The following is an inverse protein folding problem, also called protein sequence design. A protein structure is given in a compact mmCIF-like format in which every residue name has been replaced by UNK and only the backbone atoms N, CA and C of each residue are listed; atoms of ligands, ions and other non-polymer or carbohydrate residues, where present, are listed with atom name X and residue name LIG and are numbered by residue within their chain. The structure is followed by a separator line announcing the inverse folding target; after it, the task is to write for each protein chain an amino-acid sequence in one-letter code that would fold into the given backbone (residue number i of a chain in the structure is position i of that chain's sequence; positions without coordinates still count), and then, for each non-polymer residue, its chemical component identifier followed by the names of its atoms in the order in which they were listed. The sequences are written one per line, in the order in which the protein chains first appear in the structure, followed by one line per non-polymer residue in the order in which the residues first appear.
data_IF_356023848262
#
_entry.id   IF_356023848262
#
_cell.length_a   1.000
_cell.length_b   1.000
_cell.length_c   1.000
_cell.angle_alpha   90.00
_cell.angle_beta   90.00
_cell.angle_gamma   90.00
#
_symmetry.space_group_name_H-M   'P 1'
#
loop_
_entity.id
_entity.type
_entity.pdbx_description
1 polymer ?
#
# COMPACT_ATOMS: atom_id res chain seq x y z
N UNK A 1 -28.32 -32.25 1.71
CA UNK A 1 -27.86 -33.21 0.44
C UNK A 1 -26.25 -33.07 0.51
N UNK A 2 -25.34 -33.87 0.65
CA UNK A 2 -23.90 -34.21 0.87
C UNK A 2 -23.71 -33.56 -0.39
N UNK A 3 -22.51 -32.74 -0.20
CA UNK A 3 -22.00 -32.06 -1.09
C UNK A 3 -21.00 -33.48 -2.24
N UNK A 4 -21.18 -33.26 -3.58
CA UNK A 4 -20.43 -34.10 -4.00
C UNK A 4 -18.99 -33.90 -3.86
N UNK A 5 -17.89 -35.07 -3.81
CA UNK A 5 -16.57 -34.94 -3.91
C UNK A 5 -16.13 -33.82 -4.29
N UNK A 6 -16.36 -33.54 -6.59
CA UNK A 6 -16.00 -33.00 -7.41
C UNK A 6 -16.17 -31.23 -6.66
N UNK A 7 -17.75 -30.65 -6.40
CA UNK A 7 -18.02 -29.78 -6.30
C UNK A 7 -17.07 -29.03 -4.82
N UNK A 8 -16.88 -29.73 -3.68
CA UNK A 8 -15.63 -29.22 -2.68
C UNK A 8 -14.27 -29.30 -3.63
N UNK A 9 -14.10 -29.97 -4.30
CA UNK A 9 -12.86 -29.83 -4.54
C UNK A 9 -12.12 -28.57 -5.56
N UNK A 10 -13.63 -28.30 -6.20
CA UNK A 10 -13.42 -27.26 -7.33
C UNK A 10 -13.71 -25.89 -6.10
N UNK A 11 -14.95 -26.27 -5.26
CA UNK A 11 -14.63 -25.31 -4.05
C UNK A 11 -12.99 -24.43 -3.50
N UNK A 12 -12.34 -25.62 -3.03
CA UNK A 12 -11.22 -25.28 -2.40
C UNK A 12 -10.34 -24.87 -3.62
N UNK A 13 -9.88 -25.75 -5.04
CA UNK A 13 -9.18 -25.24 -6.23
C UNK A 13 -9.22 -23.55 -6.35
N UNK A 14 -10.33 -23.42 -6.38
CA UNK A 14 -11.06 -22.11 -6.58
C UNK A 14 -10.81 -21.01 -5.27
N UNK A 15 -10.90 -21.49 -4.51
CA UNK A 15 -10.12 -20.73 -3.28
C UNK A 15 -8.99 -20.31 -3.51
N UNK A 16 -7.77 -21.15 -3.27
CA UNK A 16 -6.33 -21.36 -3.77
C UNK A 16 -6.22 -20.44 -5.00
N UNK A 17 -6.84 -20.48 -5.85
CA UNK A 17 -6.68 -19.21 -7.37
C UNK A 17 -6.76 -17.50 -6.31
N UNK A 18 -7.87 -17.70 -5.93
CA UNK A 18 -8.69 -16.79 -5.03
C UNK A 18 -7.39 -16.35 -4.19
N UNK A 19 -7.10 -16.86 -2.99
CA UNK A 19 -6.30 -17.11 -1.80
C UNK A 19 -4.52 -16.09 -2.62
N UNK A 20 -3.91 -16.92 -3.71
CA UNK A 20 -2.75 -16.48 -4.51
C UNK A 20 -2.96 -15.00 -5.49
N UNK A 21 -3.93 -14.36 -5.45
CA UNK A 21 -4.40 -13.50 -6.29
C UNK A 21 -4.57 -13.44 -7.52
N UNK A 22 -4.09 -14.89 -8.43
CA UNK A 22 -4.41 -15.65 -9.43
C UNK A 22 -5.56 -14.97 -10.14
N UNK A 23 -6.85 -14.71 -9.26
CA UNK A 23 -8.05 -14.38 -10.05
C UNK A 23 -8.86 -14.34 -9.10
N UNK A 24 -9.53 -12.35 -8.75
CA UNK A 24 -10.01 -11.60 -8.34
C UNK A 24 -11.33 -11.74 -8.59
N UNK A 25 -11.89 -12.28 -9.28
CA UNK A 25 -13.46 -12.13 -9.48
C UNK A 25 -14.29 -14.30 -8.89
N UNK A 26 -15.08 -14.19 -8.48
CA UNK A 26 -15.47 -15.50 -8.31
C UNK A 26 -16.31 -16.32 -9.16
N UNK A 27 -16.46 -15.60 -10.38
CA UNK A 27 -17.05 -16.65 -11.61
C UNK A 27 -15.50 -17.01 -12.72
N UNK A 28 -14.84 -16.32 -12.73
CA UNK A 28 -13.44 -16.45 -12.95
C UNK A 28 -12.67 -17.96 -12.67
N UNK A 29 -12.61 -17.93 -11.28
CA UNK A 29 -12.10 -18.73 -10.60
C UNK A 29 -12.63 -20.20 -10.53
N UNK A 30 -13.83 -19.92 -10.11
CA UNK A 30 -14.68 -20.85 -10.61
C UNK A 30 -14.09 -21.88 -11.90
N UNK A 31 -14.59 -21.00 -12.98
CA UNK A 31 -14.44 -21.73 -14.48
C UNK A 31 -12.57 -21.77 -14.49
N UNK A 32 -11.88 -21.28 -14.02
CA UNK A 32 -10.80 -22.11 -14.18
C UNK A 32 -10.46 -23.52 -12.87
N UNK A 33 -10.74 -23.28 -12.19
CA UNK A 33 -10.74 -24.14 -11.01
C UNK A 33 -11.80 -25.49 -11.47
N UNK A 34 -12.76 -25.57 -12.69
CA UNK A 34 -13.93 -26.36 -12.71
C UNK A 34 -13.10 -27.26 -14.00
N UNK A 35 -12.17 -26.05 -14.53
CA UNK A 35 -10.94 -27.18 -16.00
C UNK A 35 -10.24 -27.62 -15.35
N UNK A 36 -9.62 -27.22 -13.99
CA UNK A 36 -8.10 -27.87 -13.54
C UNK A 36 -8.43 -29.52 -13.12
N UNK A 37 -10.08 -29.34 -12.37
CA UNK A 37 -10.26 -30.53 -11.69
C UNK A 37 -11.26 -31.63 -12.46
N UNK A 38 -11.94 -30.75 -13.08
CA UNK A 38 -13.33 -31.51 -13.95
C UNK A 38 -11.97 -31.94 -15.43
N UNK A 39 -12.11 -33.69 -15.78
CA UNK A 39 -11.43 -33.70 -17.03
C UNK A 39 -12.90 -34.02 -17.85
N UNK A 40 -13.06 -33.06 -18.14
CA UNK A 40 -14.12 -32.31 -19.00
C UNK A 40 -15.30 -30.96 -18.92
N UNK A 41 -16.54 -31.61 -19.61
CA UNK A 41 -17.67 -30.95 -18.99
C UNK A 41 -18.04 -31.21 -17.49
N UNK A 42 -18.28 -29.67 -16.15
CA UNK A 42 -18.66 -30.18 -15.07
C UNK A 42 -19.98 -29.24 -14.62
N UNK A 43 -20.84 -30.28 -14.78
CA UNK A 43 -22.74 -30.02 -14.52
C UNK A 43 -22.76 -28.87 -13.61
N UNK A 44 -23.58 -27.91 -14.08
CA UNK A 44 -24.04 -26.84 -13.19
C UNK A 44 -24.27 -27.49 -11.66
N UNK A 45 -24.95 -28.21 -11.38
CA UNK A 45 -25.22 -28.22 -10.16
C UNK A 45 -23.66 -29.24 -8.97
N UNK A 46 -22.73 -29.33 -10.07
CA UNK A 46 -21.62 -30.02 -9.27
C UNK A 46 -20.47 -28.77 -8.97
N UNK A 47 -21.03 -27.31 -9.69
CA UNK A 47 -20.24 -25.81 -9.41
C UNK A 47 -20.64 -25.52 -7.82
N UNK A 48 -19.52 -24.93 -7.32
CA UNK A 48 -19.68 -24.29 -5.88
C UNK A 48 -20.45 -23.28 -6.11
N UNK A 49 -21.18 -22.61 -5.07
CA UNK A 49 -21.45 -21.21 -5.21
C UNK A 49 -20.17 -20.40 -4.41
N UNK A 50 -20.32 -19.25 -4.90
CA UNK A 50 -19.73 -18.14 -4.14
C UNK A 50 -19.59 -17.82 -2.36
N UNK A 51 -20.64 -18.09 -1.89
CA UNK A 51 -20.45 -18.45 0.05
C UNK A 51 -19.75 -19.88 -0.02
N UNK A 52 -19.34 -21.13 -0.56
CA UNK A 52 -18.85 -22.28 -0.08
C UNK A 52 -17.35 -21.57 -0.78
N UNK A 53 -17.12 -21.28 -2.01
CA UNK A 53 -15.73 -20.32 -2.28
C UNK A 53 -15.06 -19.92 -1.29
N UNK A 54 -15.97 -18.33 -0.83
CA UNK A 54 -15.33 -17.64 0.46
C UNK A 54 -15.62 -18.29 1.63
N UNK A 55 -15.88 -19.36 2.21
CA UNK A 55 -15.63 -20.11 3.25
C UNK A 55 -14.42 -21.04 3.14
N UNK A 56 -13.83 -21.27 2.12
CA UNK A 56 -12.89 -22.22 1.97
C UNK A 56 -11.60 -21.10 1.53
N UNK A 57 -12.19 -19.76 1.28
CA UNK A 57 -10.79 -19.19 1.08
C UNK A 57 -10.30 -18.22 2.99
N UNK A 58 -11.72 -17.83 3.80
CA UNK A 58 -11.67 -18.06 4.89
C UNK A 58 -10.66 -18.88 5.98
N UNK A 59 -10.80 -19.78 5.51
CA UNK A 59 -10.15 -21.60 6.24
C UNK A 59 -9.07 -20.98 5.38
N UNK A 60 -8.04 -20.79 4.16
CA UNK A 60 -7.20 -20.94 3.76
C UNK A 60 -6.35 -19.78 4.62
N UNK A 61 -6.76 -18.74 4.56
CA UNK A 61 -6.38 -17.75 5.17
C UNK A 61 -5.97 -17.62 6.59
N UNK A 62 -6.72 -18.23 7.37
CA UNK A 62 -6.73 -18.00 8.82
C UNK A 62 -5.49 -19.77 8.94
N UNK A 63 -4.89 -20.48 7.53
CA UNK A 63 -3.80 -21.52 8.09
C UNK A 63 -2.46 -20.60 7.59
N UNK A 64 -2.64 -19.95 6.69
CA UNK A 64 -1.49 -19.07 6.31
C UNK A 64 -1.26 -17.55 7.60
N UNK A 65 -1.93 -16.96 8.26
CA UNK A 65 -1.84 -16.31 9.00
C UNK A 65 -0.99 -16.36 10.72
N UNK A 66 0.00 -17.63 10.13
CA UNK A 66 0.69 -18.17 11.14
C UNK A 66 2.41 -17.58 11.39
N UNK A 67 2.65 -16.73 10.30
CA UNK A 67 4.39 -16.48 10.01
C UNK A 67 4.50 -14.99 10.22
N UNK A 68 4.33 -13.86 10.55
CA UNK A 68 4.73 -12.41 11.21
C UNK A 68 5.73 -12.21 12.52
N UNK A 69 6.19 -10.93 12.87
CA UNK A 69 6.64 -11.19 13.82
C UNK A 69 5.38 -10.85 15.05
N UNK A 70 5.43 -11.37 16.24
CA UNK A 70 4.12 -11.26 17.23
C UNK A 70 4.17 -9.32 17.29
N UNK A 71 2.95 -8.65 17.04
CA UNK A 71 2.54 -7.32 17.38
C UNK A 71 2.30 -6.41 16.36
N UNK A 72 2.53 -6.66 14.68
CA UNK A 72 2.68 -6.08 13.58
C UNK A 72 1.51 -6.63 12.42
N UNK A 73 0.84 -8.11 12.86
CA UNK A 73 -0.05 -8.13 12.02
C UNK A 73 -1.16 -8.92 13.02
N UNK A 74 -1.74 -8.19 14.04
CA UNK A 74 -2.66 -8.16 14.58
C UNK A 74 -4.21 -7.85 13.04
N UNK A 75 -4.91 -8.82 13.15
CA UNK A 75 -6.54 -8.32 12.35
C UNK A 75 -7.36 -7.56 12.98
N UNK A 76 -7.13 -7.38 14.15
CA UNK A 76 -7.72 -6.40 14.72
C UNK A 76 -7.31 -4.63 14.59
N UNK A 77 -6.03 -4.55 14.69
CA UNK A 77 -5.33 -3.24 14.48
C UNK A 77 -5.82 -2.61 12.33
N UNK A 78 -5.20 -3.83 11.82
CA UNK A 78 -5.71 -3.66 10.41
C UNK A 78 -7.12 -2.94 10.38
N UNK A 79 -8.08 -3.89 10.82
CA UNK A 79 -8.97 -3.57 10.70
C UNK A 79 -9.52 -1.87 11.06
N UNK A 80 -8.65 -1.58 11.98
CA UNK A 80 -9.39 -0.60 12.78
C UNK A 80 -8.75 0.90 12.17
N UNK A 81 -7.35 0.53 11.33
CA UNK A 81 -6.85 1.58 10.41
C UNK A 81 -7.74 1.53 9.09
N UNK A 82 -7.70 0.48 8.44
CA UNK A 82 -9.14 0.56 7.55
C UNK A 82 -10.75 0.99 7.43
N UNK A 83 -11.01 1.10 8.97
CA UNK A 83 -12.21 1.96 9.07
C UNK A 83 -12.03 3.11 8.91
N UNK A 84 -10.75 3.22 9.71
CA UNK A 84 -10.59 5.07 10.15
C UNK A 84 -10.26 5.62 8.98
N UNK A 85 -9.72 4.88 7.99
CA UNK A 85 -9.03 5.55 6.42
C UNK A 85 -10.03 5.38 5.74
N UNK A 86 -11.14 4.48 6.15
CA UNK A 86 -12.42 4.39 4.86
C UNK A 86 -13.14 5.68 5.31
N UNK A 87 -13.59 6.21 6.93
CA UNK A 87 -14.15 7.48 7.00
C UNK A 87 -13.59 8.39 6.83
N UNK A 88 -12.28 9.02 6.55
CA UNK A 88 -11.56 9.86 5.68
C UNK A 88 -11.70 9.86 4.57
N UNK A 89 -12.36 8.97 3.62
CA UNK A 89 -12.45 8.94 2.50
C UNK A 89 -14.20 8.91 2.35
N UNK A 90 -14.65 8.62 3.68
CA UNK A 90 -16.65 9.22 3.00
C UNK A 90 -16.30 10.52 3.29
N UNK A 91 -15.94 11.19 4.66
CA UNK A 91 -15.86 12.61 4.58
C UNK A 91 -15.41 13.38 3.54
N UNK A 92 -14.07 12.86 2.48
CA UNK A 92 -13.48 13.46 1.50
C UNK A 92 -14.58 13.76 0.73
N UNK A 93 -15.41 12.57 0.47
CA UNK A 93 -16.12 12.52 -0.69
C UNK A 93 -17.98 12.25 -0.30
N UNK A 94 -18.00 13.46 0.94
CA UNK A 94 -19.47 13.85 1.34
C UNK A 94 -20.41 13.78 0.33
N UNK A 95 -19.99 14.83 -0.62
CA UNK A 95 -21.04 15.30 -1.74
C UNK A 95 -21.93 13.87 -2.41
N UNK A 96 -20.76 13.11 -2.72
CA UNK A 96 -21.29 11.78 -2.74
C UNK A 96 -22.06 10.86 -2.42
N UNK A 97 -22.68 11.21 -1.06
CA UNK A 97 -23.56 10.42 -0.15
C UNK A 97 -22.85 8.87 -0.01
N UNK A 98 -21.40 8.50 0.39
CA UNK A 98 -20.63 7.66 0.44
C UNK A 98 -21.19 6.76 1.43
N UNK A 99 -21.51 5.21 1.15
CA UNK A 99 -21.34 4.24 1.88
C UNK A 99 -20.60 3.25 1.90
N UNK A 100 -19.75 2.88 3.20
CA UNK A 100 -19.08 1.51 3.19
C UNK A 100 -19.73 0.47 3.12
N UNK A 101 -19.17 -0.24 2.47
CA UNK A 101 -19.83 -1.97 2.38
C UNK A 101 -18.31 -3.30 2.59
N UNK A 102 -18.38 -4.08 2.30
CA UNK A 102 -17.69 -5.09 2.32
C UNK A 102 -17.23 -5.72 3.24
N UNK A 103 -15.90 -5.96 3.07
CA UNK A 103 -14.98 -6.87 4.17
C UNK A 103 -14.89 -6.09 5.56
N UNK A 104 -14.28 -4.58 5.71
CA UNK A 104 -14.03 -3.73 5.97
C UNK A 104 -15.12 -3.30 7.51
N UNK A 105 -16.55 -3.56 6.23
CA UNK A 105 -17.54 -3.52 7.34
C UNK A 105 -17.82 -4.23 8.60
N UNK A 106 -17.72 -5.65 7.32
CA UNK A 106 -18.33 -6.65 8.39
C UNK A 106 -16.94 -7.41 9.36
N UNK A 107 -15.99 -6.63 9.66
CA UNK A 107 -14.83 -7.47 10.06
C UNK A 107 -13.86 -8.16 9.73
N UNK A 108 -14.45 -9.26 8.44
CA UNK A 108 -14.10 -10.49 7.53
C UNK A 108 -12.80 -10.01 6.99
N UNK A 109 -11.64 -9.03 6.93
CA UNK A 109 -10.69 -8.83 6.61
C UNK A 109 -9.57 -9.29 6.43
N UNK A 110 -8.83 -9.68 5.08
CA UNK A 110 -7.72 -10.62 5.02
C UNK A 110 -6.53 -9.51 4.41
N UNK A 111 -5.53 -10.40 3.96
CA UNK A 111 -4.22 -9.68 3.39
C UNK A 111 -4.35 -9.32 1.53
N UNK A 112 -4.83 -8.11 1.64
CA UNK A 112 -5.04 -6.90 0.43
C UNK A 112 -6.51 -7.18 0.21
N UNK A 113 -7.37 -7.14 1.78
CA UNK A 113 -8.68 -6.72 1.53
C UNK A 113 -8.62 -5.31 0.99
N UNK A 114 -9.51 -4.68 0.09
CA UNK A 114 -10.26 -3.22 0.13
C UNK A 114 -10.56 -2.84 0.38
N UNK A 115 -10.81 -1.28 0.60
CA UNK A 115 -12.24 -0.39 1.07
C UNK A 115 -13.39 -0.05 0.39
N UNK A 116 -14.20 -0.89 0.20
CA UNK A 116 -15.34 -0.99 -1.15
C UNK A 116 -16.11 0.19 -0.19
N UNK A 117 -16.64 0.95 -1.13
CA UNK A 117 -17.55 2.54 -1.33
C UNK A 117 -18.12 2.83 -2.27
N UNK A 118 -19.68 2.81 -1.55
CA UNK A 118 -20.84 2.88 -2.89
C UNK A 118 -20.73 4.66 -3.00
N UNK A 119 -20.68 5.41 -3.94
CA UNK A 119 -20.78 6.22 -4.14
C UNK A 119 -22.03 6.72 -5.29
N UNK A 120 -22.28 7.82 -5.37
CA UNK A 120 -23.87 8.20 -5.56
C UNK A 120 -23.74 9.33 -6.70
N UNK A 121 -23.96 9.55 -8.21
CA UNK A 121 -23.98 10.68 -8.83
C UNK A 121 -23.96 10.25 -10.32
N UNK A 122 -25.01 11.13 -10.37
CA UNK A 122 -25.59 11.08 -12.24
C UNK A 122 -24.47 11.15 -13.02
N UNK A 123 -23.55 12.18 -12.52
CA UNK A 123 -21.80 12.50 -12.89
C UNK A 123 -20.63 12.03 -12.66
N UNK A 124 -20.28 10.77 -13.72
CA UNK A 124 -19.14 10.39 -12.60
C UNK A 124 -17.70 10.89 -13.13
N UNK A 125 -17.47 11.43 -13.82
CA UNK A 125 -16.50 12.30 -14.12
C UNK A 125 -15.94 13.61 -13.07
N UNK A 126 -17.02 13.88 -12.37
CA UNK A 126 -16.63 15.00 -10.97
C UNK A 126 -16.09 14.01 -9.76
N UNK A 127 -16.37 12.57 -9.43
CA UNK A 127 -15.60 11.80 -8.70
C UNK A 127 -14.33 12.15 -9.02
N UNK A 128 -13.60 11.64 -10.28
CA UNK A 128 -12.32 11.92 -10.39
C UNK A 128 -11.80 13.33 -10.61
N UNK A 129 -12.13 14.35 -10.98
CA UNK A 129 -12.15 15.86 -10.48
C UNK A 129 -12.07 16.05 -9.04
N UNK A 130 -12.82 15.65 -8.19
CA UNK A 130 -12.42 15.36 -6.11
C UNK A 130 -11.37 14.78 -5.56
N UNK A 131 -10.88 13.83 -6.98
CA UNK A 131 -10.01 12.67 -6.72
C UNK A 131 -8.55 13.67 -6.96
N UNK A 132 -8.26 14.36 -8.00
CA UNK A 132 -6.94 15.11 -8.61
C UNK A 132 -6.81 16.37 -7.57
N UNK A 133 -8.43 16.93 -7.48
CA UNK A 133 -8.26 18.05 -6.18
C UNK A 133 -7.33 17.45 -5.08
N UNK A 134 -7.51 16.00 -4.43
CA UNK A 134 -7.07 15.77 -3.36
C UNK A 134 -5.50 14.75 -3.62
N UNK A 135 -4.95 15.14 -4.93
CA UNK A 135 -4.35 14.48 -5.14
C UNK A 135 -3.75 12.96 -5.01
N UNK A 136 -4.90 12.02 -5.58
CA UNK A 136 -4.93 10.91 -5.06
C UNK A 136 -5.27 9.95 -6.80
N UNK A 137 -4.21 9.49 -7.06
CA UNK A 137 -3.73 8.78 -8.12
C UNK A 137 -5.27 7.54 -7.80
N UNK A 138 -5.46 7.64 -9.40
CA UNK A 138 -7.03 6.40 -9.46
C UNK A 138 -7.03 6.31 -10.98
N UNK A 139 -7.34 4.81 -11.23
CA UNK A 139 -8.43 4.20 -12.60
C UNK A 139 -9.70 3.96 -12.80
N UNK A 140 -9.85 4.49 -13.65
CA UNK A 140 -11.83 3.87 -13.77
C UNK A 140 -11.65 3.06 -14.61
N UNK A 141 -12.25 1.80 -14.51
CA UNK A 141 -12.73 0.30 -15.13
C UNK A 141 -14.52 0.70 -15.53
N UNK A 142 -14.98 0.86 -16.70
CA UNK A 142 -16.49 0.63 -16.89
C UNK A 142 -16.78 -0.72 -17.90
N UNK A 143 -17.57 -1.15 -16.72
CA UNK A 143 -17.66 -2.51 -17.18
C UNK A 143 -19.18 -2.51 -17.79
N UNK A 144 -19.68 -2.90 -19.07
CA UNK A 144 -20.55 -2.89 -19.72
C UNK A 144 -21.51 -4.06 -19.11
N UNK A 145 -22.69 -4.24 -18.49
CA UNK A 145 -23.38 -5.29 -18.05
C UNK A 145 -24.65 -5.47 -19.08
N UNK A 146 -25.29 -6.25 -19.52
CA UNK A 146 -26.61 -6.65 -20.33
C UNK A 146 -27.42 -7.20 -19.12
N UNK A 147 -27.89 -6.57 -18.02
CA UNK A 147 -29.16 -7.17 -17.28
C UNK A 147 -30.52 -6.84 -17.88
N UNK A 148 -31.97 -7.63 -17.29
CA UNK A 148 -32.75 -7.69 -18.18
C UNK A 148 -32.75 -7.22 -19.34
N UNK A 149 -32.23 -7.26 -20.55
CA UNK A 149 -32.23 -6.59 -21.69
C UNK A 149 -31.77 -5.01 -21.74
N UNK A 150 -31.48 -4.58 -20.88
CA UNK A 150 -31.09 -3.38 -20.30
C UNK A 150 -29.04 -2.97 -20.30
N UNK A 151 -28.62 -2.39 -20.89
CA UNK A 151 -27.16 -1.99 -21.09
C UNK A 151 -26.99 -1.32 -19.93
N UNK A 152 -26.48 -1.75 -18.79
CA UNK A 152 -25.83 -0.90 -18.07
C UNK A 152 -24.53 -1.01 -17.45
N UNK A 153 -23.82 0.27 -17.56
CA UNK A 153 -22.69 0.78 -17.20
C UNK A 153 -22.10 0.66 -15.58
N UNK A 154 -21.57 0.05 -15.35
CA UNK A 154 -20.87 -0.23 -14.31
C UNK A 154 -19.48 0.71 -14.32
N UNK A 155 -19.07 1.69 -13.80
CA UNK A 155 -18.24 2.19 -13.18
C UNK A 155 -17.48 2.35 -11.72
N UNK A 156 -16.18 1.37 -11.70
CA UNK A 156 -15.61 1.13 -10.91
C UNK A 156 -14.68 2.47 -10.75
N UNK A 157 -13.89 3.18 -9.34
CA UNK A 157 -13.11 4.19 -9.93
C UNK A 157 -12.23 3.27 -8.71
N UNK A 158 -10.99 2.83 -9.06
CA UNK A 158 -9.55 2.55 -8.01
C UNK A 158 -9.20 3.51 -7.65
N UNK A 159 -8.43 3.92 -6.47
CA UNK A 159 -7.61 4.74 -5.71
C UNK A 159 -6.49 4.28 -5.23
N UNK A 160 -5.32 4.51 -5.69
CA UNK A 160 -3.93 3.93 -4.92
C UNK A 160 -4.38 5.24 -3.36
N UNK A 161 -4.44 3.96 -1.96
CA UNK A 161 -3.51 4.97 -1.00
C UNK A 161 -3.18 3.65 0.07
N UNK A 162 -2.92 4.14 0.95
CA UNK A 162 -2.90 3.24 2.06
C UNK A 162 -3.24 1.61 1.96
N UNK A 163 -4.28 2.14 1.81
CA UNK A 163 -5.03 0.65 1.77
C UNK A 163 -5.68 0.85 0.11
N UNK A 164 -5.77 -0.44 -0.67
CA UNK A 164 -6.98 -0.29 -1.97
C UNK A 164 -8.16 0.26 -1.73
N UNK A 165 -8.80 1.61 -2.61
CA UNK A 165 -10.39 1.71 -2.67
C UNK A 165 -10.69 1.58 -3.70
N UNK A 166 -11.70 0.53 -3.52
CA UNK A 166 -12.60 0.62 -4.18
C UNK A 166 -14.04 1.65 -4.36
N UNK A 167 -13.83 2.24 -5.59
CA UNK A 167 -15.04 3.68 -5.43
C UNK A 167 -16.37 2.66 -6.51
N UNK A 168 -17.75 1.98 -6.13
CA UNK A 168 -18.68 1.28 -7.23
C UNK A 168 -19.70 2.83 -7.19
N UNK A 169 -19.39 3.36 -8.56
CA UNK A 169 -20.67 4.82 -8.82
C UNK A 169 -21.98 4.21 -9.44
N UNK A 170 -22.99 4.83 -8.55
CA UNK A 170 -24.12 4.74 -9.25
C UNK A 170 -25.04 6.03 -9.34
N UNK A 171 -26.21 5.90 -9.66
CA UNK A 171 -27.30 7.10 -10.14
C UNK A 171 -27.76 7.63 -8.66
N UNK A 172 -27.58 9.20 -8.47
CA UNK A 172 -28.61 9.74 -7.15
C UNK A 172 -29.65 8.68 -6.71
N UNK A 173 -30.55 8.51 -8.31
CA UNK A 173 -31.96 7.64 -8.13
C UNK A 173 -31.69 6.41 -7.13
N UNK A 174 -30.73 6.01 -7.37
CA UNK A 174 -30.63 4.66 -6.09
C UNK A 174 -29.98 4.69 -5.13
N UNK A 175 -30.44 5.58 -4.14
CA UNK A 175 -29.85 5.86 -3.14
C UNK A 175 -30.52 5.18 -1.43
N UNK A 176 -31.60 4.74 -1.64
CA UNK A 176 -32.74 4.19 -1.78
C UNK A 176 -32.66 2.53 -1.67
N UNK A 177 -32.12 2.23 -2.57
CA UNK A 177 -32.14 0.62 -3.84
C UNK A 177 -31.06 -0.07 -2.67
N UNK A 178 -31.62 -1.02 -2.36
CA UNK A 178 -31.24 -2.63 -1.55
C UNK A 178 -30.29 -3.09 -2.49
N UNK A 179 -29.27 -3.20 -2.34
CA UNK A 179 -28.73 -3.73 -3.70
C UNK A 179 -28.07 -5.43 -3.10
N UNK A 180 -27.47 -6.02 -3.53
CA UNK A 180 -28.30 -7.51 -3.72
C UNK A 180 -26.70 -7.83 -3.77
N UNK A 181 -25.52 -8.48 -2.62
CA UNK A 181 -24.61 -9.22 -2.87
C UNK A 181 -24.39 -10.75 -4.27
N UNK A 182 -23.59 -9.82 -4.63
CA UNK A 182 -22.96 -11.31 -5.64
C UNK A 182 -22.76 -12.54 -5.71
N UNK A 183 -22.02 -12.37 -3.92
CA UNK A 183 -21.92 -13.45 -3.48
C UNK A 183 -22.85 -14.44 -2.44
N UNK A 184 -23.46 -13.18 -1.59
CA UNK A 184 -24.29 -14.18 -0.55
C UNK A 184 -25.98 -14.30 -1.45
N UNK A 185 -25.78 -13.42 -2.15
CA UNK A 185 -27.95 -13.18 -2.52
C UNK A 185 -28.31 -12.18 -1.77
N UNK A 186 -27.63 -12.16 -0.29
CA UNK A 186 -28.81 -11.01 0.36
C UNK A 186 -28.36 -9.98 0.67
N UNK A 187 -29.44 -8.38 0.64
CA UNK A 187 -28.46 -7.31 0.93
C UNK A 187 -27.36 -6.95 1.39
N UNK A 188 -26.59 -6.61 0.53
CA UNK A 188 -25.30 -5.62 1.06
C UNK A 188 -25.82 -4.99 2.19
N UNK A 189 -25.04 -5.31 3.20
CA UNK A 189 -24.72 -4.36 4.22
C UNK A 189 -23.70 -3.18 4.14
N UNK A 190 -24.31 -2.37 4.44
CA UNK A 190 -24.16 -0.77 3.83
C UNK A 190 -24.08 -0.18 5.47
N UNK A 191 -22.96 0.88 5.71
CA UNK A 191 -23.01 1.83 6.62
C UNK A 191 -22.85 3.74 6.17
N UNK A 192 -23.96 4.57 6.59
CA UNK A 192 -23.16 5.71 6.82
C UNK A 192 -21.87 6.00 7.03
N UNK A 193 -21.45 7.36 6.95
CA UNK A 193 -20.47 7.72 7.79
C UNK A 193 -20.82 8.10 9.07
N UNK A 194 -21.68 8.59 9.85
CA UNK A 194 -21.91 8.71 11.27
C UNK A 194 -22.48 7.37 11.53
N UNK A 195 -22.89 6.39 11.07
CA UNK A 195 -22.64 5.01 11.61
C UNK A 195 -21.51 4.31 11.67
N UNK A 196 -20.79 4.65 10.88
CA UNK A 196 -19.37 4.46 11.19
C UNK A 196 -18.41 5.02 12.50
N UNK A 197 -18.41 5.86 11.97
CA UNK A 197 -18.03 6.65 13.30
C UNK A 197 -18.11 5.95 14.73
N UNK A 198 -19.63 5.93 14.77
CA UNK A 198 -19.98 5.77 15.71
C UNK A 198 -19.59 3.79 15.99
N UNK A 199 -19.73 2.83 14.64
CA UNK A 199 -18.77 1.30 14.91
C UNK A 199 -17.51 1.66 15.23
N UNK A 200 -16.61 2.43 15.09
CA UNK A 200 -15.69 2.83 15.35
C UNK A 200 -15.10 3.15 17.04
N UNK A 201 -15.87 4.06 17.17
CA UNK A 201 -16.07 4.76 18.81
C UNK A 201 -16.21 3.20 19.46
N UNK A 202 -17.41 2.27 19.25
CA UNK A 202 -17.35 1.42 20.02
C UNK A 202 -16.57 -0.11 19.94
N UNK A 203 -16.41 -0.46 18.65
CA UNK A 203 -15.68 -1.65 18.73
C UNK A 203 -14.20 -1.51 18.55
N UNK A 204 -13.50 -0.03 18.38
CA UNK A 204 -12.25 0.10 18.61
C UNK A 204 -11.90 1.03 19.86
N UNK A 205 -12.84 1.39 20.90
CA UNK A 205 -12.49 2.50 22.32
C UNK A 205 -11.89 3.56 21.62
N UNK A 206 -12.33 4.03 20.42
CA UNK A 206 -11.55 5.90 19.96
C UNK A 206 -13.10 6.89 21.38
N UNK A 207 -12.14 7.79 22.18
CA UNK A 207 -13.12 8.63 22.45
C UNK A 207 -13.28 9.61 20.90
N UNK A 208 -14.80 10.08 20.72
CA UNK A 208 -14.89 11.03 20.23
C UNK A 208 -13.53 12.13 19.51
N UNK A 209 -13.20 12.84 20.27
CA UNK A 209 -12.08 13.71 20.26
C UNK A 209 -10.86 13.47 19.71
N UNK A 210 -10.61 11.75 20.16
CA UNK A 210 -9.27 11.22 19.51
C UNK A 210 -9.39 10.53 18.14
N UNK A 211 -10.73 10.36 17.55
CA UNK A 211 -11.21 9.77 16.59
C UNK A 211 -10.95 11.11 15.16
N UNK A 212 -11.63 12.55 16.24
CA UNK A 212 -11.47 13.61 14.91
C UNK A 212 -10.41 13.98 14.74
N UNK A 213 -9.62 14.04 16.50
CA UNK A 213 -8.10 14.11 15.64
C UNK A 213 -6.87 13.26 14.57
N UNK A 214 -7.49 12.33 14.83
CA UNK A 214 -6.91 11.25 13.96
C UNK A 214 -7.25 11.85 12.58
N UNK A 215 -8.77 12.41 12.33
CA UNK A 215 -8.74 12.51 10.64
C UNK A 215 -8.19 13.94 10.40
N UNK A 216 -8.06 14.66 11.20
CA UNK A 216 -8.04 15.96 11.34
C UNK A 216 -5.93 15.95 11.19
N UNK A 217 -5.63 15.27 11.50
CA UNK A 217 -4.08 14.80 11.65
C UNK A 217 -3.67 14.09 9.79
N UNK A 218 -4.84 13.57 9.35
CA UNK A 218 -5.06 13.02 7.86
C UNK A 218 -5.19 13.81 6.79
N UNK A 219 -5.72 15.59 7.76
CA UNK A 219 -5.86 16.43 6.30
C UNK A 219 -4.50 17.15 6.24
N UNK A 220 -3.62 17.32 7.43
CA UNK A 220 -2.99 17.76 7.85
C UNK A 220 -1.39 17.56 7.28
N UNK A 221 -1.48 15.95 7.38
CA UNK A 221 -0.31 15.26 7.36
C UNK A 221 0.56 15.82 5.58
N UNK A 222 1.73 16.07 5.72
CA UNK A 222 2.08 16.89 4.29
C UNK A 222 2.37 15.25 3.21
N UNK A 223 2.17 15.53 2.14
CA UNK A 223 2.42 14.35 1.06
C UNK A 223 4.11 14.12 1.20
N UNK A 224 4.35 12.96 1.29
CA UNK A 224 5.76 12.49 0.97
C UNK A 224 6.88 12.67 1.24
N UNK A 225 6.45 13.35 -0.61
CA UNK A 225 7.72 13.79 -1.73
C UNK A 225 7.88 15.49 -0.78
N UNK A 226 6.85 15.90 -0.71
CA UNK A 226 6.86 17.42 0.35
C UNK A 226 7.78 17.65 1.67
N UNK A 227 7.64 16.51 1.98
CA UNK A 227 8.70 16.13 2.90
C UNK A 227 9.59 15.82 2.84
N UNK A 228 10.19 14.91 2.08
CA UNK A 228 11.57 14.48 1.90
C UNK A 228 12.16 15.63 0.70
N UNK A 229 11.60 17.10 0.03
CA UNK A 229 11.77 17.96 -0.69
C UNK A 229 12.38 18.65 0.51
N UNK A 230 11.79 19.01 1.58
CA UNK A 230 12.01 19.95 3.17
C UNK A 230 13.05 19.76 3.21
N UNK A 231 13.27 18.19 3.12
CA UNK A 231 14.45 17.78 3.77
C UNK A 231 15.44 17.60 3.12
N UNK A 232 15.48 17.33 1.98
CA UNK A 232 16.96 17.42 0.98
C UNK A 232 17.32 19.01 1.03
N UNK A 233 16.77 19.75 0.52
CA UNK A 233 17.07 21.46 0.39
C UNK A 233 18.07 21.83 1.30
N UNK A 234 18.02 21.71 2.27
CA UNK A 234 18.82 21.91 3.28
C UNK A 234 20.45 21.52 3.49
N UNK A 235 20.58 20.48 2.71
CA UNK A 235 21.88 19.46 2.55
C UNK A 235 22.54 20.44 1.52
N UNK A 236 22.40 21.31 0.88
CA UNK A 236 23.05 22.24 -0.09
C UNK A 236 24.09 23.10 0.63
N UNK A 237 23.61 23.30 1.93
CA UNK A 237 24.49 24.06 2.96
C UNK A 237 25.00 23.53 3.60
N UNK A 238 25.51 22.07 4.24
CA UNK A 238 26.03 21.10 4.81
C UNK A 238 27.00 20.67 3.72
N UNK A 239 27.50 21.51 4.38
CA UNK A 239 29.59 21.04 3.88
C UNK A 239 30.23 20.06 4.49
N UNK A 240 31.27 18.94 4.02
CA UNK A 240 31.88 17.82 4.26
C UNK A 240 33.33 18.21 4.64
N UNK A 241 34.35 17.09 4.92
CA UNK A 241 35.77 17.73 4.63
C UNK A 241 35.75 17.38 3.31
N UNK A 242 36.84 18.03 2.75
CA UNK A 242 36.82 18.40 1.40
C UNK A 242 38.06 17.08 0.95
N UNK A 243 39.00 16.44 1.98
CA UNK A 243 39.68 15.52 1.66
C UNK A 243 38.99 14.20 1.35
N UNK A 244 37.78 13.85 2.27
CA UNK A 244 37.27 12.59 2.20
C UNK A 244 36.45 12.90 1.23
N UNK A 245 35.26 14.22 1.31
CA UNK A 245 34.14 14.27 0.49
C UNK A 245 34.55 15.69 -0.89
N UNK A 246 34.99 15.25 -1.63
CA UNK A 246 35.52 16.31 -2.13
C UNK A 246 34.30 17.10 -3.57
N UNK A 247 33.42 16.37 -3.73
CA UNK A 247 32.25 16.48 -4.13
C UNK A 247 31.37 17.91 -3.74
N UNK A 248 31.55 18.08 -2.74
CA UNK A 248 31.01 19.67 -2.43
C UNK A 248 30.15 19.43 -0.80
N UNK A 249 28.89 20.00 -1.21
CA UNK A 249 27.83 19.85 -0.35
C UNK A 249 27.02 18.33 -0.52
N UNK A 250 26.69 18.06 0.95
CA UNK A 250 25.66 17.05 1.42
C UNK A 250 24.62 16.71 0.34
N UNK A 251 23.91 17.52 -0.33
CA UNK A 251 22.89 17.51 -1.50
C UNK A 251 23.31 17.17 -2.66
N UNK A 252 24.60 17.61 -3.05
CA UNK A 252 25.13 17.09 -4.59
C UNK A 252 25.68 15.74 -4.36
N UNK A 253 25.96 15.31 -2.99
CA UNK A 253 26.49 13.80 -2.80
C UNK A 253 25.53 13.00 -2.95
N UNK A 254 24.19 13.34 -2.36
CA UNK A 254 22.88 12.58 -1.91
C UNK A 254 22.36 12.06 -3.46
N UNK A 255 22.74 13.07 -4.53
CA UNK A 255 22.25 13.06 -5.72
C UNK A 255 22.90 11.56 -6.66
N UNK A 256 24.35 11.93 -6.35
CA UNK A 256 25.64 11.03 -6.96
C UNK A 256 25.06 9.93 -6.36
N UNK A 257 25.05 9.48 -5.06
CA UNK A 257 24.70 8.00 -4.74
C UNK A 257 23.39 7.90 -5.39
N UNK A 258 22.02 8.61 -5.42
CA UNK A 258 21.05 8.26 -6.42
C UNK A 258 21.46 7.70 -7.57
N UNK A 259 22.28 8.86 -8.41
CA UNK A 259 22.23 8.66 -10.29
C UNK A 259 22.79 6.95 -9.74
N UNK A 260 24.11 6.43 -9.13
CA UNK A 260 24.92 5.40 -9.19
C UNK A 260 23.83 3.99 -8.83
N UNK A 261 22.77 4.58 -7.50
CA UNK A 261 21.43 3.19 -7.24
C UNK A 261 20.87 3.23 -8.09
N UNK A 262 20.44 4.15 -9.28
CA UNK A 262 19.47 4.19 -10.30
C UNK A 262 20.11 3.64 -11.57
N UNK A 263 21.71 3.34 -11.29
CA UNK A 263 22.11 2.71 -12.40
C UNK A 263 22.34 0.73 -11.85
N UNK A 264 22.42 0.89 -10.63
CA UNK A 264 22.57 -0.47 -10.63
C UNK A 264 21.17 -0.99 -10.09
N UNK A 265 19.74 -0.60 -9.77
CA UNK A 265 18.91 -0.70 -9.48
C UNK A 265 17.73 0.17 -9.72
N UNK A 266 17.30 0.64 -11.04
CA UNK A 266 16.79 1.13 -11.53
C UNK A 266 15.03 1.03 -10.81
N UNK A 267 14.55 -0.13 -10.57
CA UNK A 267 13.33 -0.48 -10.55
C UNK A 267 12.92 -0.47 -9.20
N UNK A 268 14.03 -0.49 -7.83
CA UNK A 268 13.98 -0.74 -6.70
C UNK A 268 13.63 0.46 -5.84
N UNK A 269 12.58 0.99 -5.96
CA UNK A 269 12.05 2.15 -5.30
C UNK A 269 12.26 2.36 -3.69
N UNK A 270 12.46 1.47 -2.90
CA UNK A 270 12.50 1.37 -1.47
C UNK A 270 14.72 1.88 -1.29
N UNK A 271 15.23 1.14 -2.49
CA UNK A 271 16.45 1.40 -2.05
C UNK A 271 16.71 2.47 -2.80
N UNK A 272 15.96 3.04 -4.02
CA UNK A 272 16.67 4.32 -4.30
C UNK A 272 16.19 5.28 -3.51
N UNK A 273 15.19 5.38 -2.50
CA UNK A 273 14.91 6.20 -1.63
C UNK A 273 15.79 6.15 -0.09
N UNK A 274 16.49 5.01 -0.04
CA UNK A 274 17.46 4.88 0.68
C UNK A 274 19.00 5.62 0.16
N UNK A 275 19.01 5.21 -0.81
CA UNK A 275 20.17 6.39 -1.30
C UNK A 275 20.28 7.74 -1.53
N UNK A 276 19.08 8.02 -1.78
CA UNK A 276 18.49 9.78 -1.95
C UNK A 276 18.77 10.35 -0.36
N UNK A 277 17.60 9.58 0.51
CA UNK A 277 18.07 10.28 1.64
C UNK A 277 18.81 9.47 3.17
N UNK A 278 19.66 8.78 2.88
CA UNK A 278 20.82 8.10 3.86
C UNK A 278 21.37 9.41 4.50
N UNK A 279 21.25 10.65 4.01
CA UNK A 279 22.50 11.79 4.75
C UNK A 279 21.45 12.67 4.98
N UNK A 280 20.30 12.79 5.57
CA UNK A 280 19.71 13.37 5.43
C UNK A 280 19.72 14.23 6.72
N UNK A 281 20.06 13.52 7.84
CA UNK A 281 19.76 13.61 9.22
C UNK A 281 21.56 14.81 9.56
N UNK A 282 22.51 14.57 8.43
CA UNK A 282 22.84 15.84 8.34
C UNK A 282 23.14 17.31 8.77
N UNK A 283 21.84 17.54 8.07
CA UNK A 283 21.01 19.20 7.99
C UNK A 283 20.55 19.27 9.56
N UNK A 284 20.24 18.12 10.47
CA UNK A 284 18.95 18.22 11.43
C UNK A 284 20.36 18.19 12.64
N UNK A 285 21.05 17.05 12.74
CA UNK A 285 21.79 16.98 14.01
C UNK A 285 23.17 16.08 13.16
N UNK A 286 24.21 16.89 13.38
CA UNK A 286 25.53 16.26 12.75
C UNK A 286 26.14 14.78 13.46
N UNK A 287 26.04 14.97 14.28
CA UNK A 287 26.52 14.16 15.33
C UNK A 287 26.01 12.76 15.56
N UNK A 288 24.19 13.12 15.59
CA UNK A 288 23.51 11.81 15.61
C UNK A 288 23.00 11.81 14.10
N UNK A 289 23.40 12.10 12.72
CA UNK A 289 22.34 12.51 11.70
C UNK A 289 21.57 10.84 11.40
N UNK A 290 22.45 9.51 11.61
CA UNK A 290 21.14 8.37 11.69
C UNK A 290 20.18 8.71 12.41
N UNK A 291 20.18 8.90 13.21
CA UNK A 291 18.90 8.98 14.20
C UNK A 291 17.89 10.17 13.98
N UNK A 292 18.80 11.43 13.84
CA UNK A 292 18.20 12.55 13.29
C UNK A 292 17.35 12.02 12.26
N UNK A 293 17.67 12.02 11.08
CA UNK A 293 17.04 11.16 9.41
C UNK A 293 15.97 10.36 9.87
N UNK A 294 16.31 8.97 10.95
CA UNK A 294 15.05 8.51 10.67
C UNK A 294 14.02 8.72 11.48
N UNK A 295 14.09 9.63 12.43
CA UNK A 295 12.90 10.24 13.41
C UNK A 295 12.24 10.83 12.10
N UNK A 296 13.14 11.81 11.56
CA UNK A 296 12.22 12.69 10.64
C UNK A 296 11.78 12.46 9.68
N UNK A 297 11.73 10.95 9.22
CA UNK A 297 11.44 10.10 8.33
C UNK A 297 10.01 9.19 8.54
N UNK A 298 10.10 8.99 10.02
CA UNK A 298 9.47 8.22 10.54
C UNK A 298 7.62 8.21 10.28
N UNK A 299 7.10 7.32 9.43
CA UNK A 299 5.92 7.25 9.21
C UNK A 299 5.61 7.21 7.40
N UNK A 300 6.93 7.98 6.66
CA UNK A 300 6.78 8.34 5.28
C UNK A 300 7.85 7.42 4.56
N UNK A 301 8.42 5.88 4.95
CA UNK A 301 9.31 5.81 3.97
C UNK A 301 9.04 3.94 5.24
N UNK A 302 9.49 3.53 4.13
CA UNK A 302 9.30 1.81 4.49
C UNK A 302 10.43 1.12 5.08
N UNK A 303 9.64 0.21 6.24
CA UNK A 303 10.56 -0.78 7.17
C UNK A 303 12.06 -0.61 6.29
N UNK A 304 12.14 -1.44 5.16
CA UNK A 304 12.92 -2.05 4.47
C UNK A 304 14.30 -0.63 4.61
N UNK A 305 13.27 0.29 3.68
CA UNK A 305 14.59 2.24 3.39
C UNK A 305 14.78 2.11 4.42
N UNK A 306 14.08 2.33 5.76
CA UNK A 306 14.71 2.63 7.49
C UNK A 306 15.89 1.99 7.69
N UNK A 307 15.77 0.29 7.50
CA UNK A 307 16.59 -0.16 8.06
C UNK A 307 18.09 -0.38 7.24
N UNK A 308 17.93 0.09 5.84
CA UNK A 308 19.01 0.42 4.92
C UNK A 308 19.87 1.83 5.35
N UNK A 309 19.21 2.86 6.04
CA UNK A 309 19.80 4.36 6.02
C UNK A 309 20.25 4.31 7.74
N UNK A 310 19.39 3.10 8.60
CA UNK A 310 19.76 3.14 9.75
C UNK A 310 21.20 2.63 9.78
N UNK A 311 21.48 1.67 8.87
CA UNK A 311 22.61 0.74 9.19
C UNK A 311 23.87 1.47 7.79
N UNK A 312 23.54 2.47 7.11
CA UNK A 312 24.59 2.45 6.10
C UNK A 312 26.04 2.47 6.88
N UNK A 313 26.02 3.41 8.05
CA UNK A 313 27.26 3.50 8.84
C UNK A 313 27.99 2.75 8.91
N UNK A 314 27.22 1.23 9.90
CA UNK A 314 27.78 -0.17 9.77
C UNK A 314 28.26 -0.66 8.30
N UNK A 315 27.67 -0.57 7.47
CA UNK A 315 28.40 -0.70 6.21
C UNK A 315 29.80 -0.21 6.18
N UNK A 316 30.09 0.63 6.37
CA UNK A 316 31.47 1.41 6.06
C UNK A 316 32.60 0.97 7.40
N UNK A 317 31.64 0.27 8.04
CA UNK A 317 32.59 -0.53 9.30
C UNK A 317 33.13 -1.69 8.60
N UNK A 318 31.95 -2.66 8.09
CA UNK A 318 32.61 -3.89 7.33
C UNK A 318 33.19 -3.75 6.56
N UNK A 319 33.31 -2.94 5.79
CA UNK A 319 34.48 -2.60 4.68
C UNK A 319 35.59 -1.73 5.10
N UNK A 320 35.69 -1.35 5.97
CA UNK A 320 37.09 -1.57 6.70
C UNK A 320 37.73 -1.84 7.45
N UNK A 321 37.00 -3.10 7.92
CA UNK A 321 37.23 -3.89 8.79
C UNK A 321 37.20 -3.81 10.24
N UNK A 322 36.59 -2.52 10.53
CA UNK A 322 36.64 -2.21 12.04
C UNK A 322 35.11 -3.06 12.78
N UNK A 323 34.09 -3.19 11.98
CA UNK A 323 33.17 -3.75 12.51
C UNK A 323 33.46 -4.64 13.73
N UNK A 324 32.75 -4.97 14.71
CA UNK A 324 32.77 -6.24 15.73
C UNK A 324 32.42 -7.16 15.61
N UNK A 325 33.00 -8.47 15.10
CA UNK A 325 32.77 -10.13 15.16
C UNK A 325 31.26 -10.19 15.12
N UNK A 326 30.83 -10.33 16.28
CA UNK A 326 29.35 -10.40 16.78
C UNK A 326 28.28 -9.66 15.83
N UNK A 327 28.41 -8.33 15.60
CA UNK A 327 27.35 -7.01 15.39
C UNK A 327 27.67 -7.57 13.65
N UNK A 328 28.79 -7.87 12.99
CA UNK A 328 29.04 -8.51 11.46
C UNK A 328 28.51 -9.51 11.55
N UNK A 329 28.30 -10.70 12.32
CA UNK A 329 27.57 -11.88 12.19
C UNK A 329 26.13 -11.42 12.23
N UNK A 330 25.75 -10.68 12.64
CA UNK A 330 24.19 -10.40 12.62
C UNK A 330 23.45 -9.62 11.46
N UNK A 331 24.59 -8.59 11.30
CA UNK A 331 23.97 -7.78 9.77
C UNK A 331 24.23 -8.67 8.51
N UNK A 332 24.87 -9.56 8.85
CA UNK A 332 25.16 -10.36 7.33
C UNK A 332 24.09 -11.05 7.26
N UNK A 333 23.58 -11.81 8.69
CA UNK A 333 22.73 -12.84 8.49
C UNK A 333 20.76 -12.10 8.43
N UNK A 334 20.95 -10.69 7.90
CA UNK A 334 19.70 -9.91 7.76
C UNK A 334 19.60 -10.41 6.02
N UNK A 335 18.21 -10.53 5.57
CA UNK A 335 17.82 -10.56 4.18
C UNK A 335 18.29 -9.27 3.08
N UNK A 336 18.42 -8.00 3.93
CA UNK A 336 18.85 -6.94 2.75
C UNK A 336 20.25 -6.38 3.26
N UNK A 337 21.27 -7.55 3.99
CA UNK A 337 22.61 -6.97 3.53
C UNK A 337 23.20 -6.77 2.44
N UNK A 338 23.21 -7.53 1.63
CA UNK A 338 23.17 -7.05 0.00
C UNK A 338 23.22 -5.98 -0.22
N UNK A 339 21.99 -5.79 -0.03
CA UNK A 339 21.45 -4.34 -0.46
C UNK A 339 21.94 -2.83 0.28
N UNK A 340 22.22 -3.26 1.85
CA UNK A 340 22.67 -2.66 2.48
C UNK A 340 24.14 -2.44 1.60
N UNK A 341 25.03 -3.58 1.14
CA UNK A 341 26.77 -3.34 0.64
C UNK A 341 26.57 -2.80 -0.15
N UNK A 342 25.50 -2.67 -1.06
CA UNK A 342 25.37 -2.17 -2.73
C UNK A 342 25.41 -0.33 -2.54
N UNK A 343 24.37 -0.30 -1.58
CA UNK A 343 23.77 0.87 -1.07
C UNK A 343 25.60 1.69 -0.40
N UNK A 344 26.15 0.93 -0.13
CA UNK A 344 27.63 1.53 0.69
C UNK A 344 28.46 1.68 -0.38
N UNK A 345 28.62 0.83 -1.51
CA UNK A 345 29.00 0.93 -2.56
C UNK A 345 28.84 2.17 -3.68
N UNK A 346 27.84 2.22 -3.91
CA UNK A 346 27.25 3.86 -4.15
C UNK A 346 27.87 4.91 -3.36
N UNK A 347 27.40 4.59 -2.06
CA UNK A 347 28.05 6.02 -1.24
C UNK A 347 29.30 6.30 -1.53
N UNK A 348 30.31 5.04 -1.41
CA UNK A 348 32.11 5.56 -1.05
C UNK A 348 32.41 5.91 -2.84
N UNK A 349 31.47 5.06 -4.21
CA UNK A 349 31.46 5.54 -5.49
C UNK A 349 31.17 7.48 -5.92
N UNK A 350 29.84 7.98 -4.81
CA UNK A 350 29.23 9.32 -5.09
C UNK A 350 30.50 10.27 -4.42
N UNK A 351 31.15 10.49 -4.36
CA UNK A 351 32.61 11.15 -3.97
C UNK A 351 32.81 11.38 -5.13
N UNK A 352 32.67 12.27 -6.10
CA UNK A 352 33.08 12.30 -7.55
C UNK A 352 33.40 14.42 -7.81
N UNK A 353 34.23 14.83 -7.65
CA UNK A 353 34.18 16.65 -7.77
C UNK A 353 33.46 16.62 -9.38
N UNK A 354 32.64 17.78 -9.09
CA UNK A 354 32.08 18.47 -10.20
C UNK A 354 31.39 17.56 -10.84
N UNK A 355 30.98 16.08 -10.57
CA UNK A 355 29.90 15.09 -11.77
C UNK A 355 28.82 15.75 -11.70
N UNK A 356 28.17 15.59 -12.79
CA UNK A 356 26.76 16.05 -13.47
C UNK A 356 25.83 14.87 -12.57
N UNK A 357 24.90 14.99 -11.42
CA UNK A 357 23.63 14.67 -11.10
C UNK A 357 22.58 14.98 -12.02
N UNK A 358 21.59 14.33 -11.19
CA UNK A 358 20.34 14.73 -11.23
C UNK A 358 19.61 15.50 -10.20
N UNK A 359 18.42 16.52 -10.81
CA UNK A 359 17.92 17.41 -10.02
C UNK A 359 17.35 16.86 -9.13
N UNK A 360 16.95 17.12 -8.03
CA UNK A 360 16.16 16.60 -6.47
C UNK A 360 14.92 16.66 -6.97
N UNK A 361 14.21 17.55 -7.85
CA UNK A 361 12.98 16.98 -8.55
C UNK A 361 12.51 15.94 -9.55
N UNK A 362 13.88 15.46 -10.43
CA UNK A 362 13.63 14.66 -11.17
C UNK A 362 14.43 13.35 -10.52
N UNK A 363 14.59 13.54 -9.28
CA UNK A 363 14.91 12.02 -8.35
C UNK A 363 13.51 11.75 -8.23
N UNK A 364 12.68 12.84 -7.52
CA UNK A 364 12.07 12.79 -6.43
C UNK A 364 10.69 12.05 -7.48
N UNK A 365 10.42 12.99 -8.75
CA UNK A 365 9.69 12.20 -9.72
C UNK A 365 9.62 11.18 -10.02
N UNK A 366 10.87 10.50 -10.53
CA UNK A 366 11.34 9.41 -11.06
C UNK A 366 10.86 8.17 -9.84
N UNK A 367 11.01 8.38 -8.84
CA UNK A 367 10.62 7.68 -7.45
C UNK A 367 9.43 7.33 -7.42
N UNK A 368 8.51 8.57 -7.69
CA UNK A 368 7.16 8.81 -7.31
C UNK A 368 6.24 7.48 -8.78
N UNK A 369 7.19 7.96 -9.88
CA UNK A 369 6.44 7.15 -10.97
C UNK A 369 6.78 5.45 -10.97
N UNK A 370 7.90 5.22 -10.35
CA UNK A 370 8.36 3.86 -9.92
C UNK A 370 7.32 3.16 -8.90
N UNK A 371 6.81 4.09 -7.92
CA UNK A 371 5.84 3.41 -6.69
C UNK A 371 4.59 3.60 -7.16
N UNK A 372 4.09 4.42 -8.41
CA UNK A 372 3.13 4.99 -9.12
C UNK A 372 2.81 3.43 -10.01
N UNK A 373 3.69 2.79 -10.92
CA UNK A 373 3.63 1.62 -11.48
C UNK A 373 3.91 -0.16 -11.04
N UNK A 374 4.56 0.13 -9.69
CA UNK A 374 4.37 -1.28 -9.65
C UNK A 374 4.11 -1.15 -8.03
N UNK A 375 3.75 -0.54 -7.15
CA UNK A 375 3.10 -0.13 -6.07
C UNK A 375 1.90 -0.57 -5.80
#
# INVERSE_FOLDING_TARGET
MSSSKLRRQIAWSAARLMHSRVVTEYYQAKQKAARQTGRGWVKPSDLPSNAEIREQVQILSRLHEGHGPPGENDPSDRLRRMRVRGLWWMNQLHEFHPKLIGSVLTGGIRDGSDIDIHVFTNHPDVISQRLDSLGASHTIQRKRLVKNNELRVYTHIHVRDEFPIELTVYSTSQLGFRFRSSITGKPIERVSKDDLEKLIQIEHGFDPSQLHQCLDDMDTRPDRWSVFLALLLPLENVRENPKVHPEGDVLHHSLQVYDLAQDESAYDEEFLLAALLHDIGKAIDKDDHVAAGLEALDGFISERTAWLIGHHMEAHRVRDHSIGARRRKRLTAHPWFDDLMRLNDCDVAGRVAGAQTSSVEDALDSIEQLEEMFG
#
